data_IF_719064927156
#
_entry.id   IF_719064927156
#
_cell.length_a   1.000
_cell.length_b   1.000
_cell.length_c   1.000
_cell.angle_alpha   90.00
_cell.angle_beta   90.00
_cell.angle_gamma   90.00
#
_symmetry.space_group_name_H-M   'P 1'
#
loop_
_entity.id
_entity.type
_entity.pdbx_description
1 polymer ?
#
# COMPACT_ATOMS: atom_id res chain seq x y z
N UNK A 1 50.24 35.02 21.42
CA UNK A 1 48.70 35.07 21.13
C UNK A 1 48.35 33.47 20.66
N UNK A 2 47.58 33.21 21.68
CA UNK A 2 47.24 31.95 21.32
C UNK A 2 45.73 31.71 20.61
N UNK A 3 45.70 31.40 19.26
CA UNK A 3 44.28 31.46 18.51
C UNK A 3 43.52 29.78 18.96
N UNK A 4 42.44 29.88 19.71
CA UNK A 4 41.74 28.95 20.06
C UNK A 4 40.78 28.80 19.18
N UNK A 5 40.92 27.79 18.03
CA UNK A 5 39.68 27.62 17.12
C UNK A 5 38.90 26.21 18.06
N UNK A 6 37.74 26.97 18.09
CA UNK A 6 36.60 26.21 18.44
C UNK A 6 35.96 25.76 17.60
N UNK A 7 35.73 24.22 17.47
CA UNK A 7 35.05 23.51 16.37
C UNK A 7 34.37 23.58 16.84
N UNK A 8 33.30 23.87 16.30
CA UNK A 8 31.39 23.72 15.97
C UNK A 8 31.17 22.55 15.67
N UNK A 9 31.09 21.33 16.17
CA UNK A 9 30.59 20.18 15.98
C UNK A 9 28.88 20.19 15.95
N UNK A 10 28.45 20.53 14.62
CA UNK A 10 26.84 20.85 14.16
C UNK A 10 26.55 18.90 14.63
N UNK A 11 25.79 18.95 15.58
CA UNK A 11 25.29 17.45 15.66
C UNK A 11 24.21 17.89 14.84
N UNK A 12 24.08 17.21 13.79
CA UNK A 12 22.68 16.20 13.05
C UNK A 12 21.80 16.05 13.79
N UNK A 13 20.99 16.84 14.42
CA UNK A 13 19.62 15.87 14.90
C UNK A 13 19.16 15.17 14.14
N UNK A 14 18.65 13.95 14.29
CA UNK A 14 18.14 12.91 13.70
C UNK A 14 16.98 13.52 12.86
N UNK A 15 16.32 13.59 12.00
CA UNK A 15 15.84 14.11 11.35
C UNK A 15 13.76 13.82 12.01
N UNK A 16 13.74 12.81 12.34
CA UNK A 16 12.94 11.83 13.20
C UNK A 16 13.83 11.51 15.08
N UNK A 17 13.03 11.75 15.81
CA UNK A 17 13.16 11.15 17.11
C UNK A 17 12.45 9.88 17.83
N UNK A 18 10.98 9.64 16.87
CA UNK A 18 10.09 8.80 17.19
C UNK A 18 9.44 7.81 15.14
N UNK A 19 9.58 6.76 15.51
CA UNK A 19 8.67 6.01 14.71
C UNK A 19 7.42 6.83 13.75
N UNK A 20 7.47 6.43 12.94
CA UNK A 20 6.58 7.55 12.04
C UNK A 20 5.48 6.75 10.84
N UNK A 21 4.56 7.60 10.74
CA UNK A 21 3.54 6.86 9.65
C UNK A 21 3.40 8.05 8.88
N UNK A 22 3.10 7.64 7.50
CA UNK A 22 3.45 8.28 6.18
C UNK A 22 2.04 7.85 6.07
N UNK A 23 0.77 8.74 5.54
CA UNK A 23 -0.47 8.49 4.98
C UNK A 23 -1.27 9.39 3.57
N UNK A 24 -1.89 9.62 2.96
CA UNK A 24 -2.46 9.96 1.61
C UNK A 24 -3.82 10.55 1.82
N UNK A 25 -4.22 11.98 1.36
CA UNK A 25 -5.32 12.32 1.32
C UNK A 25 -5.69 12.75 0.12
N UNK A 26 -6.29 11.41 -0.42
CA UNK A 26 -7.11 11.65 -1.70
C UNK A 26 -7.40 12.73 -2.24
N UNK A 27 -8.50 13.49 -1.75
CA UNK A 27 -8.99 14.50 -2.12
C UNK A 27 -8.46 15.54 -1.52
N UNK A 28 -7.40 16.06 -0.92
CA UNK A 28 -6.98 17.10 -0.59
C UNK A 28 -5.55 17.10 -1.12
N UNK A 29 -5.36 16.04 -2.08
CA UNK A 29 -4.13 15.83 -2.88
C UNK A 29 -2.84 15.88 -2.37
N UNK A 30 -2.89 15.24 -0.82
CA UNK A 30 -1.47 15.39 0.56
C UNK A 30 -0.80 14.40 0.74
N UNK A 31 0.38 14.43 0.92
CA UNK A 31 1.03 13.35 1.40
C UNK A 31 1.68 14.30 2.70
N UNK A 32 0.93 13.25 3.86
CA UNK A 32 1.09 13.50 5.16
C UNK A 32 1.99 12.53 6.03
N UNK A 33 2.78 13.03 7.43
CA UNK A 33 3.55 12.53 8.22
C UNK A 33 3.14 12.82 9.52
N UNK A 34 2.94 11.92 10.36
CA UNK A 34 2.99 11.65 12.21
C UNK A 34 3.62 10.87 12.69
N UNK A 35 4.01 10.90 14.37
CA UNK A 35 4.41 10.22 14.66
C UNK A 35 3.77 9.23 15.06
N UNK A 36 4.20 8.00 15.73
CA UNK A 36 3.19 6.79 15.70
C UNK A 36 2.06 7.08 16.59
N UNK A 37 2.26 7.67 17.31
CA UNK A 37 1.63 7.60 18.50
C UNK A 37 0.17 8.73 18.10
N UNK A 38 0.24 9.24 16.50
CA UNK A 38 -0.94 10.21 16.19
C UNK A 38 -0.60 11.72 16.45
N UNK A 39 0.66 12.26 16.95
CA UNK A 39 1.28 13.78 17.24
C UNK A 39 2.17 14.15 16.31
N UNK A 40 2.10 15.77 16.09
CA UNK A 40 3.29 15.95 15.12
C UNK A 40 2.77 15.77 13.44
N UNK A 41 1.06 15.79 13.32
CA UNK A 41 1.02 16.05 12.09
C UNK A 41 1.60 16.82 11.16
N UNK A 42 1.70 16.87 9.87
CA UNK A 42 2.72 17.36 9.03
C UNK A 42 2.06 17.34 7.41
N UNK A 43 1.65 18.42 6.85
CA UNK A 43 1.89 18.03 5.60
C UNK A 43 3.37 17.98 4.99
N UNK A 44 3.56 16.98 4.11
CA UNK A 44 5.01 17.34 3.20
C UNK A 44 4.95 16.99 1.82
N UNK A 45 4.04 17.16 0.96
CA UNK A 45 3.66 17.47 -0.34
C UNK A 45 2.14 17.55 -0.26
N UNK A 46 1.58 19.00 -1.17
CA UNK A 46 0.20 19.44 -1.46
C UNK A 46 0.16 19.37 -2.52
N UNK A 47 -1.06 20.26 -3.00
CA UNK A 47 -1.49 21.03 -4.06
C UNK A 47 -1.36 19.52 -5.74
N UNK A 48 -1.07 18.62 -5.52
CA UNK A 48 -1.60 17.24 -5.93
C UNK A 48 -2.92 16.34 -6.27
N UNK A 49 -3.36 17.17 -7.57
CA UNK A 49 -5.23 16.68 -7.94
C UNK A 49 -4.70 15.43 -8.60
N UNK A 50 -3.95 14.63 -8.36
CA UNK A 50 -3.57 13.62 -8.88
C UNK A 50 -4.19 12.05 -8.25
N UNK A 51 -5.13 12.22 -7.08
CA UNK A 51 -5.66 11.59 -6.52
C UNK A 51 -4.42 10.19 -5.80
N UNK A 52 -3.45 10.95 -4.87
CA UNK A 52 -2.80 9.74 -4.11
C UNK A 52 -3.48 8.36 -3.72
N UNK A 53 -3.08 7.95 -3.92
CA UNK A 53 -3.62 6.30 -3.45
C UNK A 53 -3.24 5.53 -2.46
N UNK A 54 -1.76 4.94 -3.12
CA UNK A 54 -0.86 3.68 -2.14
C UNK A 54 0.30 4.60 -2.01
N UNK A 55 1.38 4.45 -0.82
CA UNK A 55 2.39 4.25 -0.52
C UNK A 55 3.63 3.66 0.16
N UNK A 56 4.28 3.83 0.14
CA UNK A 56 5.88 2.55 0.42
C UNK A 56 6.80 3.93 1.26
N UNK A 57 7.61 3.45 2.48
CA UNK A 57 8.47 4.06 2.34
C UNK A 57 9.78 3.19 2.67
N UNK A 58 10.98 3.93 1.58
CA UNK A 58 12.13 2.83 1.68
C UNK A 58 13.38 3.35 2.85
N UNK A 59 13.62 3.11 3.72
CA UNK A 59 14.69 3.47 5.13
C UNK A 59 15.44 3.77 4.71
N UNK A 60 16.39 2.69 3.91
CA UNK A 60 17.22 2.84 3.09
C UNK A 60 17.82 4.02 2.32
N UNK A 61 16.92 4.29 1.57
CA UNK A 61 17.12 5.59 0.80
C UNK A 61 16.31 6.71 0.96
N UNK A 62 16.09 6.75 2.44
CA UNK A 62 15.39 7.65 2.97
C UNK A 62 14.23 8.45 2.07
N UNK A 63 13.74 7.76 1.59
CA UNK A 63 12.78 8.39 0.75
C UNK A 63 11.04 7.90 0.81
N UNK A 64 10.03 8.12 0.56
CA UNK A 64 8.64 7.53 0.13
C UNK A 64 8.22 7.71 -1.33
N UNK A 65 7.60 7.25 -1.62
CA UNK A 65 6.90 6.61 -2.64
C UNK A 65 5.53 6.35 -3.17
N UNK A 66 4.73 6.91 -4.13
CA UNK A 66 3.33 7.13 -3.96
C UNK A 66 2.60 6.88 -5.16
N UNK A 67 1.91 6.42 -5.06
CA UNK A 67 0.90 6.28 -6.57
C UNK A 67 0.01 7.45 -6.50
N UNK A 68 -0.45 7.85 -7.84
CA UNK A 68 -1.34 9.00 -8.17
C UNK A 68 -2.10 8.02 -9.00
N UNK A 69 -3.76 7.98 -8.86
CA UNK A 69 -4.52 7.54 -9.66
C UNK A 69 -4.63 7.97 -10.92
N UNK A 70 -4.38 9.31 -10.79
CA UNK A 70 -5.49 9.98 -12.56
C UNK A 70 -6.44 10.72 -12.43
N UNK A 71 -7.25 11.47 -13.62
CA UNK A 71 -8.04 11.41 -13.53
C UNK A 71 -9.03 9.80 -13.77
N UNK A 72 -10.44 9.68 -13.28
CA UNK A 72 -11.13 8.67 -13.62
C UNK A 72 -11.44 8.54 -15.09
N UNK A 73 -11.34 7.42 -15.52
CA UNK A 73 -11.54 6.74 -17.01
C UNK A 73 -10.22 7.05 -17.82
N UNK A 74 -9.58 8.06 -17.64
CA UNK A 74 -8.20 8.70 -18.11
C UNK A 74 -6.71 7.43 -18.00
N UNK A 75 -6.02 7.07 -19.30
CA UNK A 75 -4.30 6.37 -18.52
C UNK A 75 -3.50 7.57 -18.25
N UNK A 76 -4.21 8.19 -17.02
CA UNK A 76 -2.89 8.99 -16.66
C UNK A 76 -2.52 8.95 -15.42
N UNK A 77 -2.52 7.62 -14.85
CA UNK A 77 -1.79 7.19 -13.29
C UNK A 77 -0.35 7.46 -13.87
N UNK A 78 0.62 7.60 -12.21
CA UNK A 78 1.96 8.13 -12.08
C UNK A 78 2.35 7.57 -10.67
N UNK A 79 3.54 7.55 -10.78
CA UNK A 79 4.45 6.79 -9.39
C UNK A 79 5.36 8.26 -8.94
N UNK A 80 5.17 9.42 -7.62
CA UNK A 80 6.25 9.56 -7.81
C UNK A 80 6.72 9.39 -6.54
N UNK A 81 7.92 9.87 -5.91
CA UNK A 81 8.63 10.12 -4.61
C UNK A 81 9.53 11.70 -3.85
N UNK A 82 9.81 11.30 -2.80
CA UNK A 82 10.16 12.37 -2.15
C UNK A 82 11.44 11.72 -0.79
N UNK A 83 12.15 12.90 -0.94
CA UNK A 83 12.98 12.16 0.16
C UNK A 83 11.77 12.60 1.84
N UNK A 84 11.93 11.90 3.02
CA UNK A 84 11.05 11.76 4.10
C UNK A 84 10.39 13.23 4.82
N UNK A 85 11.05 14.27 4.15
CA UNK A 85 10.81 15.75 4.66
C UNK A 85 9.90 16.25 3.53
N UNK A 86 9.63 15.57 2.83
CA UNK A 86 9.05 15.80 1.40
C UNK A 86 9.81 16.71 -0.04
N UNK A 87 10.96 17.27 0.11
CA UNK A 87 11.83 17.52 -0.78
C UNK A 87 11.88 16.70 -1.54
N UNK A 88 13.03 17.37 -2.65
CA UNK A 88 13.33 16.58 -4.28
C UNK A 88 12.14 15.72 -4.51
N UNK A 89 11.20 16.28 -5.20
CA UNK A 89 10.03 15.38 -5.51
C UNK A 89 10.18 15.04 -7.01
N UNK A 90 10.04 13.89 -7.31
CA UNK A 90 10.31 13.19 -8.80
C UNK A 90 9.49 12.58 -9.19
N UNK A 91 8.97 12.48 -10.68
CA UNK A 91 8.33 11.16 -10.98
C UNK A 91 9.34 10.16 -11.26
N UNK A 92 8.73 9.38 -10.79
CA UNK A 92 9.20 7.48 -10.91
C UNK A 92 8.50 6.84 -12.10
N UNK A 93 7.29 7.12 -12.38
CA UNK A 93 6.60 5.76 -13.41
C UNK A 93 5.82 7.71 -13.97
N UNK A 94 6.13 7.38 -15.27
CA UNK A 94 5.34 8.65 -15.69
C UNK A 94 3.92 8.55 -15.92
N UNK A 95 3.43 10.38 -16.17
CA UNK A 95 1.82 10.18 -16.50
C UNK A 95 1.46 9.06 -17.88
N UNK A 96 0.94 8.18 -17.84
CA UNK A 96 0.77 7.14 -18.98
C UNK A 96 1.26 6.08 -18.55
N UNK A 97 2.39 5.57 -17.73
CA UNK A 97 2.87 4.53 -17.17
C UNK A 97 1.61 3.70 -16.90
N UNK A 98 0.60 4.05 -15.65
CA UNK A 98 -0.09 3.36 -15.44
C UNK A 98 -1.33 3.85 -15.52
N UNK A 99 -2.45 2.83 -15.79
CA UNK A 99 -3.92 3.28 -15.62
C UNK A 99 -4.20 4.34 -14.49
N UNK A 100 -4.38 3.28 -13.97
CA UNK A 100 -4.92 3.68 -12.24
C UNK A 100 -4.28 2.78 -10.97
N UNK A 101 -2.92 3.11 -11.01
CA UNK A 101 -2.09 2.76 -10.03
C UNK A 101 -2.81 2.60 -8.51
N UNK A 102 -3.17 1.80 -7.50
CA UNK A 102 -3.30 1.50 -6.42
C UNK A 102 -2.11 1.79 -5.44
N UNK A 103 -2.36 0.47 -4.39
CA UNK A 103 -1.85 0.32 -3.68
C UNK A 103 0.16 -0.04 -4.30
N UNK A 104 1.13 -0.23 -3.56
CA UNK A 104 2.34 -0.67 -3.76
C UNK A 104 3.29 -1.03 -2.65
N UNK A 105 4.17 -1.72 -3.41
CA UNK A 105 5.25 -2.41 -2.08
C UNK A 105 6.74 -2.22 -2.68
N UNK A 106 7.79 -2.18 -1.73
CA UNK A 106 8.92 -2.01 -2.09
C UNK A 106 9.91 -2.95 -1.77
N UNK A 107 10.38 -3.45 -2.25
CA UNK A 107 11.55 -4.53 -2.57
C UNK A 107 12.95 -4.10 -2.24
N UNK A 108 13.19 -3.65 -1.28
CA UNK A 108 14.45 -2.83 -0.88
C UNK A 108 15.65 -3.55 -1.39
N UNK A 109 15.89 -4.75 -1.21
CA UNK A 109 17.04 -5.79 -0.98
C UNK A 109 17.38 -5.84 -3.05
N UNK A 110 16.21 -5.93 -3.89
CA UNK A 110 16.26 -5.78 -5.53
C UNK A 110 16.03 -4.68 -5.83
N UNK A 111 15.94 -3.84 -4.95
CA UNK A 111 15.67 -1.87 -5.63
C UNK A 111 14.15 -2.60 -6.88
N UNK A 112 13.26 -2.88 -6.02
CA UNK A 112 11.72 -3.10 -7.42
C UNK A 112 10.99 -2.76 -6.52
N UNK A 113 10.05 -1.66 -7.49
CA UNK A 113 8.47 -1.22 -6.84
C UNK A 113 7.42 -2.36 -7.80
N UNK A 114 6.55 -2.31 -7.09
CA UNK A 114 5.50 -3.57 -7.11
C UNK A 114 4.40 -2.72 -7.42
N UNK A 115 3.38 -2.65 -8.09
CA UNK A 115 1.91 -2.01 -7.95
C UNK A 115 0.99 -2.84 -8.65
N UNK A 116 -0.04 -2.69 -8.07
CA UNK A 116 -1.57 -2.89 -8.44
C UNK A 116 -1.71 -1.99 -9.37
N UNK A 117 -2.78 -2.19 -11.26
CA UNK A 117 -3.11 -0.99 -11.72
C UNK A 117 -4.39 -1.52 -12.00
N UNK A 118 -5.57 -0.52 -11.12
CA UNK A 118 -6.82 -0.92 -10.97
C UNK A 118 -7.80 -1.55 -12.70
N UNK A 119 -7.82 -0.36 -12.82
CA UNK A 119 -8.55 -0.18 -14.67
C UNK A 119 -7.28 -0.46 -15.32
N UNK A 120 -6.54 -0.60 -15.23
CA UNK A 120 -5.15 -1.23 -16.12
C UNK A 120 -5.33 -2.66 -16.44
N UNK A 121 -5.99 -3.59 -14.98
CA UNK A 121 -6.32 -4.90 -14.69
C UNK A 121 -5.05 -5.48 -14.33
N UNK A 122 -3.92 -5.04 -13.93
CA UNK A 122 -2.80 -5.27 -13.99
C UNK A 122 -1.87 -5.47 -12.55
N UNK A 123 -0.66 -6.27 -12.08
CA UNK A 123 0.18 -5.94 -10.99
C UNK A 123 1.10 -5.81 -11.90
N UNK A 124 2.07 -4.75 -11.75
CA UNK A 124 3.41 -4.57 -12.57
C UNK A 124 4.34 -4.54 -11.46
N UNK A 125 5.70 -4.53 -12.07
CA UNK A 125 6.75 -3.38 -11.75
C UNK A 125 7.73 -3.00 -12.24
N UNK A 126 8.79 -2.22 -11.75
CA UNK A 126 9.75 -1.39 -12.32
C UNK A 126 10.99 -1.44 -11.59
N UNK A 127 12.03 -0.97 -12.15
CA UNK A 127 13.36 -0.77 -11.18
C UNK A 127 12.85 0.64 -10.19
N UNK A 128 12.94 1.01 -8.79
CA UNK A 128 13.03 2.54 -8.08
C UNK A 128 13.59 3.58 -8.67
N UNK A 129 14.08 3.67 -9.56
CA UNK A 129 14.11 4.54 -10.39
C UNK A 129 13.25 4.58 -11.83
N UNK A 130 12.53 3.90 -11.86
CA UNK A 130 11.12 3.87 -12.86
C UNK A 130 11.67 3.26 -14.13
N UNK A 131 12.85 2.63 -14.25
CA UNK A 131 13.66 2.11 -15.71
C UNK A 131 12.44 0.35 -15.58
N UNK A 132 12.72 -0.38 -16.53
CA UNK A 132 12.02 -1.87 -16.62
C UNK A 132 10.72 -1.95 -15.99
N UNK A 133 10.15 -1.37 -16.38
CA UNK A 133 7.90 -1.49 -16.14
C UNK A 133 7.68 -2.56 -16.92
N UNK A 134 7.16 -3.49 -16.55
CA UNK A 134 6.60 -4.70 -16.73
C UNK A 134 5.52 -4.70 -16.18
N UNK A 135 4.51 -5.59 -16.68
CA UNK A 135 3.37 -6.28 -16.27
C UNK A 135 3.52 -7.73 -15.60
N UNK A 136 3.14 -8.51 -14.37
CA UNK A 136 3.73 -9.58 -14.05
C UNK A 136 2.30 -10.42 -14.14
N UNK A 137 0.92 -9.46 -13.88
CA UNK A 137 -0.48 -10.00 -13.81
C UNK A 137 -0.93 -9.48 -14.98
N UNK A 138 -1.68 -9.77 -16.00
CA UNK A 138 -2.47 -9.28 -16.31
C UNK A 138 -4.00 -10.29 -16.18
N UNK A 139 -5.38 -9.52 -15.78
CA UNK A 139 -6.62 -9.67 -15.54
C UNK A 139 -7.74 -9.64 -16.23
N UNK A 140 -7.62 -8.88 -17.48
CA UNK A 140 -8.41 -8.76 -18.46
C UNK A 140 -7.90 -7.46 -19.24
N UNK A 141 -8.47 -7.37 -20.46
CA UNK A 141 -7.92 -6.47 -21.68
C UNK A 141 -9.23 -6.03 -22.26
N UNK A 142 -8.62 -4.66 -22.77
CA UNK A 142 -9.54 -3.44 -23.35
C UNK A 142 -10.89 -3.34 -22.16
N UNK A 143 -11.81 -2.16 -23.02
CA UNK A 143 -12.85 -1.63 -22.33
C UNK A 143 -14.04 -2.54 -21.66
N UNK A 144 -14.31 -3.70 -22.37
CA UNK A 144 -15.52 -4.64 -21.31
C UNK A 144 -14.89 -5.17 -20.62
N UNK A 145 -13.59 -6.05 -20.18
CA UNK A 145 -13.09 -6.29 -19.15
C UNK A 145 -12.84 -5.00 -17.86
N UNK A 146 -12.38 -3.80 -18.48
CA UNK A 146 -12.21 -2.93 -17.62
C UNK A 146 -13.38 -2.67 -16.87
N UNK A 147 -14.78 -2.73 -17.40
CA UNK A 147 -15.93 -2.06 -16.64
C UNK A 147 -16.44 -3.06 -15.71
N UNK A 148 -15.78 -4.47 -15.60
CA UNK A 148 -16.01 -5.52 -14.67
C UNK A 148 -15.09 -5.37 -13.57
N UNK A 149 -15.36 -5.10 -12.82
CA UNK A 149 -14.57 -4.57 -11.45
C UNK A 149 -13.80 -5.83 -10.95
N UNK A 150 -14.59 -7.17 -11.44
CA UNK A 150 -13.74 -8.76 -10.99
C UNK A 150 -12.40 -8.29 -11.53
N UNK A 151 -12.18 -8.00 -12.43
CA UNK A 151 -10.67 -7.45 -12.94
C UNK A 151 -9.48 -6.03 -12.33
N UNK A 152 -10.83 -5.79 -11.41
CA UNK A 152 -9.42 -4.89 -10.93
C UNK A 152 -8.61 -5.57 -9.62
N UNK A 153 -7.45 -5.01 -9.88
CA UNK A 153 -6.48 -5.55 -8.95
C UNK A 153 -6.38 -3.87 -7.79
N UNK A 154 -6.42 -3.96 -6.98
CA UNK A 154 -5.88 -3.05 -5.54
C UNK A 154 -4.96 -2.84 -4.71
N UNK A 155 -5.11 -3.91 -3.61
CA UNK A 155 -4.30 -4.67 -2.66
C UNK A 155 -2.56 -5.21 -3.82
N UNK A 156 -1.12 -5.04 -3.01
CA UNK A 156 -0.48 -5.59 -3.28
C UNK A 156 0.43 -6.32 -1.93
N UNK A 157 0.89 -7.33 -2.20
CA UNK A 157 1.63 -7.67 -1.26
C UNK A 157 3.27 -8.60 -2.08
N UNK A 158 3.98 -8.78 -1.10
CA UNK A 158 5.46 -9.23 -2.19
C UNK A 158 6.13 -10.07 -0.93
N UNK A 159 5.87 -11.64 -1.00
CA UNK A 159 7.08 -13.03 -0.76
C UNK A 159 8.01 -12.62 -1.55
N UNK A 160 9.34 -12.06 -1.59
CA UNK A 160 10.80 -12.12 -2.39
C UNK A 160 11.23 -13.64 -2.33
N UNK A 161 11.29 -13.49 -1.00
CA UNK A 161 11.98 -14.75 -0.52
C UNK A 161 11.57 -16.47 -1.03
N UNK A 162 10.08 -16.22 -0.46
CA UNK A 162 9.17 -17.33 -1.41
C UNK A 162 8.97 -17.17 -3.04
N UNK A 163 9.77 -16.23 -3.37
CA UNK A 163 8.91 -15.78 -4.97
C UNK A 163 7.92 -15.52 -5.08
N UNK A 164 6.81 -15.09 -4.79
CA UNK A 164 5.63 -14.89 -4.64
C UNK A 164 4.80 -13.37 -4.41
N UNK A 165 4.05 -13.20 -5.71
CA UNK A 165 3.15 -11.85 -5.25
C UNK A 165 1.70 -12.12 -4.90
N UNK A 166 1.16 -10.92 -3.91
CA UNK A 166 -0.25 -11.26 -3.90
C UNK A 166 -0.79 -10.08 -4.14
N UNK A 167 -2.26 -10.17 -4.25
CA UNK A 167 -3.01 -8.95 -4.50
C UNK A 167 -4.92 -9.71 -4.29
N UNK A 168 -5.28 -8.16 -4.11
CA UNK A 168 -6.86 -8.23 -4.34
C UNK A 168 -7.14 -8.22 -5.18
N UNK A 169 -8.48 -8.25 -5.68
CA UNK A 169 -9.27 -8.12 -6.70
C UNK A 169 -10.31 -8.04 -5.61
N UNK A 170 -10.72 -6.14 -6.06
CA UNK A 170 -12.05 -5.87 -5.45
C UNK A 170 -13.58 -6.59 -5.47
N UNK A 171 -14.02 -6.21 -6.44
CA UNK A 171 -15.23 -7.31 -7.33
C UNK A 171 -15.95 -6.03 -7.13
N UNK A 172 -16.82 -6.01 -7.42
CA UNK A 172 -18.56 -5.01 -7.49
C UNK A 172 -18.10 -4.24 -5.61
N UNK A 173 -18.93 -2.90 -5.95
CA UNK A 173 -19.15 -2.49 -4.58
C UNK A 173 -20.09 -3.30 -4.25
N UNK A 174 -20.21 -3.81 -3.07
CA UNK A 174 -20.55 -5.09 -1.47
C UNK A 174 -20.89 -6.37 -2.52
N UNK A 175 -20.61 -6.57 -3.70
CA UNK A 175 -20.93 -7.55 -4.60
C UNK A 175 -20.70 -8.88 -4.01
N UNK A 176 -19.60 -9.07 -2.92
CA UNK A 176 -19.42 -10.61 -2.18
C UNK A 176 -18.40 -11.47 -3.33
N UNK A 177 -17.96 -10.62 -4.22
CA UNK A 177 -17.14 -11.43 -5.41
C UNK A 177 -15.71 -11.21 -5.46
N UNK A 178 -15.35 -10.32 -4.30
CA UNK A 178 -13.96 -9.92 -4.27
C UNK A 178 -13.20 -11.04 -4.03
N UNK A 179 -12.14 -10.79 -3.95
CA UNK A 179 -11.12 -11.97 -3.91
C UNK A 179 -9.61 -11.54 -3.46
N UNK A 180 -8.54 -12.69 -2.85
CA UNK A 180 -7.46 -12.95 -2.65
C UNK A 180 -6.39 -13.42 -3.10
N UNK A 181 -5.36 -13.37 -4.20
CA UNK A 181 -4.64 -14.27 -4.80
C UNK A 181 -3.14 -13.74 -4.49
N UNK A 182 -2.44 -15.20 -5.00
CA UNK A 182 -1.12 -14.92 -5.55
C UNK A 182 -0.52 -16.08 -6.83
N UNK A 183 0.37 -15.70 -7.31
CA UNK A 183 1.30 -15.99 -8.25
C UNK A 183 2.85 -15.79 -8.34
N UNK A 184 3.46 -16.67 -8.85
CA UNK A 184 4.82 -16.34 -8.98
C UNK A 184 5.41 -15.21 -9.51
N UNK A 185 6.70 -14.63 -8.95
CA UNK A 185 7.33 -13.56 -9.34
C UNK A 185 7.96 -13.67 -11.02
N UNK A 186 7.88 -14.73 -10.72
CA UNK A 186 8.41 -14.75 -12.81
C UNK A 186 7.34 -15.80 -13.34
N UNK A 187 7.12 -15.56 -14.70
CA UNK A 187 6.19 -16.13 -14.74
C UNK A 187 6.36 -17.66 -15.62
N UNK A 188 5.87 -18.71 -15.31
CA UNK A 188 5.47 -19.53 -16.06
C UNK A 188 6.69 -20.07 -17.43
N UNK A 189 7.28 -21.18 -17.59
CA UNK A 189 8.48 -20.88 -19.04
C UNK A 189 7.27 -21.13 -20.57
N UNK A 190 6.69 -19.80 -20.88
CA UNK A 190 6.41 -20.04 -22.36
C UNK A 190 4.61 -19.17 -22.50
N UNK A 191 4.63 -18.60 -20.69
CA UNK A 191 3.00 -17.93 -20.83
C UNK A 191 3.31 -16.54 -20.48
N UNK A 192 2.51 -15.94 -21.14
CA UNK A 192 2.20 -14.56 -20.63
C UNK A 192 1.74 -13.81 -19.65
N UNK A 193 1.56 -12.47 -18.65
CA UNK A 193 1.23 -12.13 -17.77
C UNK A 193 -0.41 -12.23 -18.18
N UNK A 194 -1.03 -12.55 -19.04
CA UNK A 194 -2.33 -12.77 -19.59
C UNK A 194 -3.04 -14.09 -19.33
N UNK A 195 -1.77 -14.84 -19.92
CA UNK A 195 -2.20 -16.44 -20.03
C UNK A 195 -1.51 -17.73 -19.00
N UNK A 196 -1.07 -16.45 -17.63
CA UNK A 196 -0.46 -17.76 -16.92
C UNK A 196 -1.07 -18.44 -15.67
N UNK A 197 -1.01 -19.70 -15.53
CA UNK A 197 -1.12 -20.74 -15.35
C UNK A 197 -1.33 -20.76 -14.16
N UNK A 198 -0.37 -20.27 -13.12
CA UNK A 198 0.24 -20.35 -11.68
C UNK A 198 -0.45 -19.31 -10.86
N UNK A 199 -1.84 -18.78 -11.21
CA UNK A 199 -2.91 -17.98 -10.26
C UNK A 199 -3.25 -18.79 -9.38
N UNK A 200 -3.60 -18.89 -7.70
CA UNK A 200 -4.23 -19.20 -6.96
C UNK A 200 -4.85 -18.44 -6.65
N UNK A 201 -6.26 -18.49 -6.50
CA UNK A 201 -7.35 -18.24 -5.65
C UNK A 201 -6.94 -18.65 -3.95
N UNK A 202 -6.74 -17.84 -3.16
CA UNK A 202 -6.43 -17.92 -1.48
C UNK A 202 -8.11 -17.49 -0.95
N UNK A 203 -8.84 -16.68 -1.17
CA UNK A 203 -10.02 -16.19 -0.38
C UNK A 203 -10.63 -15.93 -1.27
N UNK A 204 -11.98 -16.68 -1.63
CA UNK A 204 -12.93 -15.60 -2.76
C UNK A 204 -14.03 -15.04 -1.72
N UNK A 205 -14.98 -14.25 -2.52
CA UNK A 205 -16.97 -14.22 -1.55
C UNK A 205 -16.16 -13.41 -0.66
N UNK A 206 -15.25 -12.66 -0.73
CA UNK A 206 -14.70 -11.37 0.37
C UNK A 206 -15.92 -9.82 -0.04
N UNK A 207 -16.34 -9.40 0.58
CA UNK A 207 -16.88 -8.01 0.13
C UNK A 207 -16.20 -7.27 -0.77
N UNK A 208 -15.44 -6.75 -0.14
CA UNK A 208 -14.72 -5.66 -0.95
C UNK A 208 -13.19 -5.44 -0.29
N UNK A 209 -12.01 -6.75 -0.68
CA UNK A 209 -11.20 -6.21 -0.24
C UNK A 209 -10.28 -4.83 -0.84
N UNK A 210 -9.25 -4.32 -0.27
CA UNK A 210 -8.73 -3.57 -0.57
C UNK A 210 -7.29 -3.54 -0.73
N UNK A 211 -6.24 -3.07 0.49
CA UNK A 211 -5.16 -2.84 0.62
C UNK A 211 -4.25 -4.33 1.19
N UNK A 212 -3.00 -4.54 1.45
CA UNK A 212 -2.65 -5.99 2.06
C UNK A 212 -1.71 -5.66 2.70
N UNK A 213 -1.23 -6.14 3.65
CA UNK A 213 0.05 -6.54 4.14
C UNK A 213 0.44 -7.73 4.94
N UNK A 214 1.71 -8.32 5.15
CA UNK A 214 2.21 -9.62 4.95
C UNK A 214 3.30 -9.74 6.23
N UNK A 215 2.57 -10.16 7.49
CA UNK A 215 3.37 -11.28 8.84
C UNK A 215 3.98 -12.19 8.19
N UNK A 216 5.67 -12.17 6.90
CA UNK A 216 6.51 -13.42 6.44
C UNK A 216 6.77 -14.37 7.74
N UNK A 217 6.52 -13.95 8.41
CA UNK A 217 7.74 -14.89 9.81
C UNK A 217 6.47 -15.70 10.27
N UNK A 218 5.20 -15.47 10.48
CA UNK A 218 4.05 -16.01 10.81
C UNK A 218 3.14 -16.49 9.83
N UNK A 219 3.61 -16.26 8.64
CA UNK A 219 3.03 -16.50 7.55
C UNK A 219 1.46 -16.32 7.72
N UNK A 220 1.19 -15.04 8.03
CA UNK A 220 -0.07 -13.92 7.98
C UNK A 220 -0.43 -12.85 6.69
N UNK A 221 -1.38 -13.11 6.41
CA UNK A 221 -1.90 -12.32 5.48
C UNK A 221 -2.89 -11.36 6.20
N UNK A 222 -2.66 -9.85 6.07
CA UNK A 222 -3.38 -8.97 6.47
C UNK A 222 -4.05 -7.68 5.98
N UNK A 223 -5.65 -7.63 5.58
CA UNK A 223 -5.95 -6.59 4.62
C UNK A 223 -7.28 -6.06 5.18
N UNK A 224 -7.28 -4.62 4.84
CA UNK A 224 -8.54 -4.18 4.93
C UNK A 224 -9.63 -4.42 3.91
N UNK A 225 -10.83 -4.04 4.31
CA UNK A 225 -12.34 -4.35 3.53
C UNK A 225 -13.45 -3.18 3.70
N UNK A 226 -13.52 -2.17 2.61
CA UNK A 226 -14.19 -1.55 2.63
C UNK A 226 -16.04 -1.93 2.33
N UNK A 227 -16.12 -3.18 2.00
CA UNK A 227 -17.40 -3.48 1.90
C UNK A 227 -18.97 -3.23 2.93
N UNK A 228 -19.80 -3.59 2.89
CA UNK A 228 -20.75 -3.71 4.21
C UNK A 228 -20.69 -4.60 5.28
N UNK A 229 -20.68 -3.99 6.70
CA UNK A 229 -20.57 -4.78 7.84
C UNK A 229 -21.69 -6.02 7.53
N UNK A 230 -21.67 -7.34 7.90
CA UNK A 230 -20.97 -7.50 8.85
C UNK A 230 -19.50 -7.66 8.46
N UNK A 231 -19.19 -8.05 7.46
CA UNK A 231 -17.83 -8.60 7.07
C UNK A 231 -17.04 -7.27 6.40
N UNK A 232 -17.71 -6.40 5.94
CA UNK A 232 -17.06 -4.78 5.10
C UNK A 232 -16.81 -3.99 6.39
N UNK A 233 -16.46 -2.92 6.11
CA UNK A 233 -15.63 -1.88 7.19
C UNK A 233 -14.30 -2.68 7.97
N UNK A 234 -13.61 -3.54 7.73
CA UNK A 234 -13.17 -4.13 8.44
C UNK A 234 -11.65 -4.13 8.48
N UNK A 235 -10.58 -4.79 9.05
CA UNK A 235 -9.26 -5.11 8.86
C UNK A 235 -9.57 -6.63 9.41
N UNK A 236 -8.93 -7.73 8.72
CA UNK A 236 -8.92 -8.91 8.33
C UNK A 236 -7.48 -9.74 8.54
N UNK A 237 -7.90 -10.52 9.19
CA UNK A 237 -6.11 -11.44 8.71
C UNK A 237 -6.49 -13.11 8.47
N UNK A 238 -5.52 -13.67 7.78
CA UNK A 238 -5.87 -14.89 7.86
C UNK A 238 -4.15 -15.69 7.17
N UNK A 239 -4.32 -16.95 7.39
CA UNK A 239 -2.81 -17.65 6.90
C UNK A 239 -2.68 -17.50 5.35
N UNK A 240 -1.61 -17.28 5.18
CA UNK A 240 -1.24 -17.16 3.87
C UNK A 240 -1.44 -18.23 3.24
N UNK A 241 -0.98 -19.68 4.12
CA UNK A 241 -0.91 -21.06 2.99
C UNK A 241 -1.93 -21.41 3.81
N UNK A 242 -3.47 -21.58 4.21
CA UNK A 242 -4.45 -21.85 4.47
C UNK A 242 -4.96 -23.15 3.49
N UNK A 243 -5.87 -23.41 3.90
CA UNK A 243 -6.73 -25.02 3.13
C UNK A 243 -7.93 -24.54 2.89
N UNK A 244 -8.49 -24.28 1.05
CA UNK A 244 -9.20 -23.74 1.06
C UNK A 244 -10.45 -23.74 1.73
N UNK A 245 -10.81 -22.45 1.98
CA UNK A 245 -12.55 -22.19 2.81
C UNK A 245 -12.29 -21.83 4.07
N UNK A 246 -10.39 -21.63 4.64
CA UNK A 246 -10.40 -20.97 5.59
C UNK A 246 -11.25 -19.55 5.55
N UNK A 247 -12.25 -19.74 7.05
CA UNK A 247 -12.49 -18.09 7.03
C UNK A 247 -11.79 -17.25 7.61
N UNK A 248 -11.71 -15.75 7.28
CA UNK A 248 -10.90 -14.85 7.72
C UNK A 248 -11.27 -14.64 9.09
N UNK A 249 -9.87 -14.34 10.06
CA UNK A 249 -9.96 -13.75 11.06
C UNK A 249 -10.76 -11.80 11.07
N UNK A 250 -11.67 -11.63 11.38
CA UNK A 250 -11.96 -10.07 11.94
C UNK A 250 -11.35 -9.30 12.66
N UNK A 251 -10.86 -9.02 12.42
CA UNK A 251 -9.65 -8.16 13.78
C UNK A 251 -9.86 -6.70 14.36
N UNK A 252 -10.60 -5.88 13.56
CA UNK A 252 -11.64 -4.67 13.65
C UNK A 252 -12.59 -4.93 12.74
N UNK A 253 -13.67 -3.72 12.93
CA UNK A 253 -15.20 -3.70 12.62
C UNK A 253 -15.42 -2.05 12.72
N UNK A 254 -16.08 -1.55 11.86
CA UNK A 254 -16.74 -0.28 11.83
C UNK A 254 -15.72 0.65 11.49
N UNK A 255 -15.07 0.46 10.93
CA UNK A 255 -14.45 1.61 9.54
C UNK A 255 -15.47 2.49 8.64
N UNK A 256 -14.78 3.91 8.13
CA UNK A 256 -15.78 4.01 7.16
C UNK A 256 -15.11 4.21 5.94
N UNK A 257 -15.63 3.29 5.49
CA UNK A 257 -14.35 2.52 4.28
C UNK A 257 -13.26 2.04 4.49
N UNK A 258 -12.97 1.15 5.16
CA UNK A 258 -11.23 0.78 5.27
C UNK A 258 -10.57 1.03 4.20
N UNK A 259 -9.47 1.27 3.99
CA UNK A 259 -8.30 1.65 3.32
C UNK A 259 -6.89 0.94 3.13
N UNK A 260 -6.28 1.79 3.58
CA UNK A 260 -4.50 1.07 4.08
C UNK A 260 -4.28 0.62 4.87
N UNK A 261 -3.29 -0.22 5.09
CA UNK A 261 -3.02 -1.12 6.18
C UNK A 261 -1.00 -0.73 6.04
N UNK A 262 -0.95 -0.61 7.20
CA UNK A 262 0.80 -0.91 7.28
C UNK A 262 0.91 -2.40 8.97
N UNK A 263 1.98 -2.73 8.68
CA UNK A 263 2.66 -2.99 9.69
C UNK A 263 3.72 -2.72 10.36
N UNK A 264 3.80 -2.68 12.00
CA UNK A 264 4.88 -2.83 12.59
C UNK A 264 4.85 -4.20 13.56
N UNK A 265 5.75 -5.20 12.89
CA UNK A 265 5.90 -6.38 13.19
C UNK A 265 6.80 -6.36 14.73
N UNK A 266 7.86 -5.72 14.66
CA UNK A 266 8.62 -5.18 15.75
C UNK A 266 8.02 -4.92 17.22
N UNK A 267 6.95 -3.82 16.62
CA UNK A 267 6.41 -3.45 17.68
C UNK A 267 4.80 -4.38 17.94
N UNK A 268 4.60 -5.34 17.13
CA UNK A 268 3.37 -5.88 17.48
C UNK A 268 2.33 -5.26 17.47
N UNK A 269 2.45 -4.22 16.33
CA UNK A 269 1.26 -3.35 16.20
C UNK A 269 0.74 -3.23 14.47
N UNK A 270 -0.35 -2.73 14.18
CA UNK A 270 -0.48 -2.07 12.88
C UNK A 270 -1.16 -0.93 13.21
N UNK A 271 -1.24 -0.09 11.82
CA UNK A 271 -2.13 0.70 11.40
C UNK A 271 -2.87 1.20 10.03
N UNK A 272 -3.73 1.60 10.40
CA UNK A 272 -4.52 1.60 9.30
C UNK A 272 -5.79 2.84 9.24
N UNK A 273 -6.04 3.06 7.65
CA UNK A 273 -7.44 4.32 7.43
C UNK A 273 -8.23 3.98 6.81
N UNK A 274 -9.20 4.95 7.08
CA UNK A 274 -10.55 4.66 6.29
C UNK A 274 -10.83 6.32 5.51
N UNK A 275 -11.69 6.16 4.73
CA UNK A 275 -12.17 7.30 3.82
C UNK A 275 -12.58 8.01 4.51
N UNK A 276 -13.47 7.99 5.67
CA UNK A 276 -13.73 9.21 6.65
C UNK A 276 -12.94 10.18 7.08
N UNK A 277 -11.49 9.66 6.95
CA UNK A 277 -10.24 10.32 7.48
C UNK A 277 -9.84 10.29 8.73
N UNK A 278 -9.64 9.33 9.24
CA UNK A 278 -9.53 8.51 10.40
C UNK A 278 -8.01 7.74 10.27
N UNK A 279 -7.12 7.69 11.04
CA UNK A 279 -5.89 6.95 11.26
C UNK A 279 -6.39 6.18 12.45
N UNK A 280 -6.14 4.87 12.32
CA UNK A 280 -6.29 3.93 13.64
C UNK A 280 -4.58 3.17 13.62
N UNK A 281 -4.51 2.83 14.56
CA UNK A 281 -3.59 1.69 15.50
C UNK A 281 -4.18 0.27 16.31
N UNK A 282 -3.67 -0.67 16.29
CA UNK A 282 -4.33 -1.80 17.27
C UNK A 282 -2.95 -2.78 17.30
N UNK A 283 -3.08 -3.84 18.11
CA UNK A 283 -2.36 -4.87 18.57
C UNK A 283 -2.49 -5.79 17.11
N UNK A 284 -1.38 -6.67 16.51
CA UNK A 284 -1.48 -7.88 15.38
C UNK A 284 -2.51 -8.39 15.64
N UNK A 285 -3.77 -8.89 16.84
CA UNK A 285 -4.44 -9.39 17.28
C UNK A 285 -5.98 -8.60 17.20
N UNK A 286 -6.16 -7.43 16.65
CA UNK A 286 -7.36 -6.90 16.70
C UNK A 286 -7.52 -6.06 18.46
N UNK A 287 -6.36 -6.08 19.19
CA UNK A 287 -6.63 -5.60 20.65
C UNK A 287 -6.43 -4.53 20.52
N UNK A 288 -6.65 -3.46 21.49
CA UNK A 288 -5.68 -2.41 22.04
C UNK A 288 -5.75 -1.07 21.12
N UNK A 289 -7.48 -1.43 19.95
CA UNK A 289 -7.73 -0.48 19.21
C UNK A 289 -7.39 1.40 19.90
N UNK A 290 -7.33 1.95 18.78
CA UNK A 290 -7.10 3.63 18.98
C UNK A 290 -7.25 3.93 18.07
N UNK A 291 -7.97 5.10 17.83
CA UNK A 291 -8.02 6.46 16.56
C UNK A 291 -7.22 7.30 17.00
N UNK A 292 -5.75 7.56 16.08
CA UNK A 292 -4.77 8.51 16.44
C UNK A 292 -5.15 9.68 16.01
N UNK A 293 -6.41 9.69 14.53
CA UNK A 293 -6.10 11.04 14.36
C UNK A 293 -7.65 10.73 13.78
N UNK A 294 -8.25 11.84 12.92
CA UNK A 294 -9.69 11.99 13.07
C UNK A 294 -9.67 13.67 11.81
N UNK A 295 -10.46 13.58 11.01
CA UNK A 295 -10.64 14.73 10.19
C UNK A 295 -9.53 15.29 9.62
N UNK A 296 -8.55 14.15 8.71
CA UNK A 296 -7.41 14.73 7.96
C UNK A 296 -7.62 14.32 6.56
N UNK A 297 -9.11 14.06 5.58
CA UNK A 297 -9.61 14.43 5.10
C UNK A 297 -10.38 13.22 4.57
N UNK A 298 -10.11 12.64 3.34
CA UNK A 298 -10.46 11.13 2.73
C UNK A 298 -9.47 10.39 2.68
N UNK A 299 -8.45 9.36 3.70
CA UNK A 299 -7.73 8.73 3.28
C UNK A 299 -7.35 7.70 3.14
N UNK A 300 -6.64 7.25 2.15
CA UNK A 300 -6.25 5.65 1.24
C UNK A 300 -5.02 5.51 2.09
N UNK A 301 -3.79 4.77 1.08
CA UNK A 301 -2.30 4.70 1.65
C UNK A 301 -1.69 4.69 3.29
N UNK A 302 -1.51 3.72 3.59
CA UNK A 302 -0.96 4.38 4.66
C UNK A 302 0.61 3.47 4.98
N UNK A 303 1.37 3.56 5.44
CA UNK A 303 3.32 3.05 5.66
C UNK A 303 4.25 3.31 6.93
N UNK A 304 4.63 2.73 7.25
CA UNK A 304 4.84 2.38 8.89
C UNK A 304 6.57 2.76 8.54
N UNK A 305 7.24 3.72 9.56
CA UNK A 305 8.80 3.84 9.59
C UNK A 305 8.71 3.36 10.88
N UNK A 306 9.69 2.51 11.40
CA UNK A 306 10.77 2.47 12.40
C UNK A 306 12.15 3.44 12.31
N UNK A 307 12.08 3.99 13.47
CA UNK A 307 13.64 4.77 13.13
C UNK A 307 14.51 4.16 14.55
N UNK A 308 14.18 2.74 14.99
CA UNK A 308 14.72 2.15 16.13
C UNK A 308 16.73 2.47 15.52
N UNK A 309 17.45 2.13 16.32
CA UNK A 309 18.57 2.63 16.74
C UNK A 309 19.30 1.50 15.62
#
# INVERSE_FOLDING_TARGET
MKLTLALFLLSATPLFAADRIFFLDIKGGRVLVANSDGTGVRVLVEGRRALPDGIVVDPKSRQIFWTNMGKPKEDDGSIERADLDGTHLTTVVPVGGAWTPKQLKLDTKNGKLYWSDREGMRIMRSNVDGSHIETLVETGHGDVARADARNWCVGIGVDVAAGKIYWTQKGGNNAGDGSLRRAGLHLPAGETPATRSDIEVLYDHLPEPIDIDLDLSKRMIYWTDRGDPPRGNTVNRAPMDAAPRAEPDILVSGLNEGIGIALDLPGGRMYFTDLGGSVYSAKLDGSDQKTLLTKQGSLTGIAFLSIAP
#
